data_IF_752175966055
#
_entry.id   IF_752175966055
#
_cell.length_a   1.000
_cell.length_b   1.000
_cell.length_c   1.000
_cell.angle_alpha   90.00
_cell.angle_beta   90.00
_cell.angle_gamma   90.00
#
_symmetry.space_group_name_H-M   'P 1'
#
loop_
_entity.id
_entity.type
_entity.pdbx_description
1 polymer ?
#
# COMPACT_ATOMS: atom_id res chain seq x y z
N UNK A 1 2.44 -24.12 15.83
CA UNK A 1 2.59 -22.35 14.89
C UNK A 1 2.75 -22.62 13.38
N UNK A 2 1.83 -22.04 12.65
CA UNK A 2 2.09 -22.15 11.37
C UNK A 2 3.62 -21.34 10.56
N UNK A 3 4.27 -21.79 9.72
CA UNK A 3 5.11 -21.34 8.99
C UNK A 3 5.13 -19.62 8.90
N UNK A 4 4.11 -19.36 8.12
CA UNK A 4 3.45 -17.76 8.30
C UNK A 4 3.34 -17.10 9.29
N UNK A 5 2.94 -17.54 10.20
CA UNK A 5 3.20 -16.77 11.86
C UNK A 5 4.61 -16.44 12.29
N UNK A 6 5.57 -17.64 12.03
CA UNK A 6 6.68 -17.15 12.14
C UNK A 6 7.91 -16.34 11.13
N UNK A 7 7.35 -16.27 10.02
CA UNK A 7 7.62 -15.34 9.06
C UNK A 7 7.25 -14.02 9.23
N UNK A 8 6.07 -13.79 9.54
CA UNK A 8 5.32 -11.97 10.14
C UNK A 8 5.93 -11.65 11.33
N UNK A 9 6.51 -12.73 12.44
CA UNK A 9 7.21 -12.54 13.35
C UNK A 9 8.67 -11.51 13.13
N UNK A 10 9.44 -12.58 12.23
CA UNK A 10 10.73 -12.14 11.61
C UNK A 10 10.74 -11.10 11.00
N UNK A 11 9.86 -10.99 10.33
CA UNK A 11 9.67 -9.15 9.50
C UNK A 11 9.44 -8.57 10.56
N UNK A 12 8.50 -8.46 11.50
CA UNK A 12 8.01 -7.31 12.62
C UNK A 12 9.41 -7.26 13.26
N UNK A 13 10.18 -8.24 14.02
CA UNK A 13 11.41 -8.14 14.57
C UNK A 13 12.21 -7.42 13.68
N UNK A 14 12.38 -7.57 12.65
CA UNK A 14 13.55 -7.13 11.31
C UNK A 14 13.62 -5.79 11.31
N UNK A 15 12.02 -5.01 11.44
CA UNK A 15 12.39 -3.42 11.53
C UNK A 15 12.65 -2.93 12.18
N UNK A 16 13.33 -3.38 13.40
CA UNK A 16 14.41 -2.32 14.00
C UNK A 16 15.29 -2.63 13.67
N UNK A 17 16.06 -3.19 13.14
CA UNK A 17 17.26 -3.75 12.25
C UNK A 17 18.06 -2.37 11.93
N UNK A 18 19.19 -1.62 12.06
CA UNK A 18 19.30 -0.78 11.44
C UNK A 18 19.93 -0.56 10.35
N UNK A 19 19.84 -1.36 9.44
CA UNK A 19 20.25 -1.49 7.96
C UNK A 19 18.91 -1.64 7.02
N UNK A 20 17.94 -1.53 7.91
CA UNK A 20 16.14 -2.51 7.25
C UNK A 20 16.17 -1.55 6.29
N UNK A 21 16.36 -0.20 6.36
CA UNK A 21 15.85 0.87 5.20
C UNK A 21 17.23 0.19 3.63
N UNK A 22 18.45 0.32 3.86
CA UNK A 22 18.77 0.06 2.90
C UNK A 22 18.74 -1.28 1.70
N UNK A 23 18.09 -2.48 3.10
CA UNK A 23 18.64 -3.84 2.38
C UNK A 23 17.43 -3.65 1.74
N UNK A 24 16.55 -2.94 2.21
CA UNK A 24 14.88 -2.72 1.52
C UNK A 24 15.36 -2.09 -0.17
N UNK A 25 15.65 -1.13 -0.05
CA UNK A 25 16.23 -0.17 -0.96
C UNK A 25 16.87 -0.95 -1.75
N UNK A 26 18.04 -1.68 -1.80
CA UNK A 26 18.88 -3.31 -2.30
C UNK A 26 17.81 -3.97 -3.34
N UNK A 27 16.55 -4.60 -2.39
CA UNK A 27 15.49 -5.38 -2.68
C UNK A 27 15.04 -4.79 -3.78
N UNK A 28 14.49 -3.76 -3.69
CA UNK A 28 13.51 -3.13 -5.01
C UNK A 28 14.19 -1.89 -6.19
N UNK A 29 15.24 -1.85 -6.23
CA UNK A 29 16.02 -1.05 -6.82
C UNK A 29 15.69 -1.41 -8.04
N UNK A 30 15.54 -0.92 -9.35
CA UNK A 30 15.25 -1.69 -10.58
C UNK A 30 14.04 -2.05 -10.96
N UNK A 31 13.23 -2.48 -9.49
CA UNK A 31 11.48 -2.34 -10.02
C UNK A 31 10.65 -0.86 -10.35
N UNK A 32 10.15 -1.05 -11.38
CA UNK A 32 9.15 0.39 -12.03
C UNK A 32 7.91 0.38 -10.95
N UNK A 33 7.44 -0.67 -10.05
CA UNK A 33 6.72 -0.50 -9.36
C UNK A 33 6.82 -1.37 -8.38
N UNK A 34 6.19 -1.35 -7.13
CA UNK A 34 6.40 -1.82 -6.45
C UNK A 34 5.17 -1.94 -4.82
N UNK A 35 4.36 -2.90 -4.41
CA UNK A 35 3.66 -2.60 -3.26
C UNK A 35 4.03 -3.54 -1.95
N UNK A 36 4.08 -2.13 -0.91
CA UNK A 36 4.18 -2.75 0.43
C UNK A 36 2.84 -3.66 1.09
N UNK A 37 3.71 -4.57 1.74
CA UNK A 37 2.55 -5.68 2.15
C UNK A 37 1.48 -6.80 1.54
N UNK A 38 1.97 -7.74 1.40
CA UNK A 38 1.24 -8.80 0.80
C UNK A 38 0.24 -9.22 1.61
N UNK A 39 0.95 -9.39 3.27
CA UNK A 39 0.30 -9.37 4.10
C UNK A 39 0.21 -8.89 5.29
N UNK A 40 -0.29 -8.48 6.55
CA UNK A 40 0.16 -7.17 7.25
C UNK A 40 -0.14 -5.72 7.17
N UNK A 41 0.44 -4.94 7.86
CA UNK A 41 0.28 -3.53 7.65
C UNK A 41 1.18 -2.81 8.37
N UNK A 42 1.50 -1.69 8.04
CA UNK A 42 2.16 -0.48 9.08
C UNK A 42 2.37 -1.03 10.47
N UNK A 43 3.40 -0.82 11.00
CA UNK A 43 3.71 -1.33 12.27
C UNK A 43 3.58 0.14 13.48
N UNK A 44 3.68 1.39 12.73
CA UNK A 44 3.72 2.22 13.83
C UNK A 44 4.56 3.22 12.56
N UNK A 45 4.37 5.03 13.07
CA UNK A 45 4.90 6.10 12.78
C UNK A 45 6.15 5.68 12.02
N UNK A 46 7.51 5.11 13.07
CA UNK A 46 8.10 5.38 12.61
C UNK A 46 8.90 3.73 11.63
N UNK A 47 7.77 2.83 11.91
CA UNK A 47 7.61 1.82 10.35
C UNK A 47 7.15 2.92 9.28
N UNK A 48 6.77 3.63 9.06
CA UNK A 48 6.16 5.07 7.97
C UNK A 48 7.07 5.55 7.38
N UNK A 49 7.62 6.12 8.33
CA UNK A 49 8.94 7.27 8.29
C UNK A 49 10.33 6.33 7.29
N UNK A 50 10.40 4.87 8.39
CA UNK A 50 11.58 4.29 7.48
C UNK A 50 11.17 3.52 5.58
N UNK A 51 9.68 3.17 5.76
CA UNK A 51 8.70 3.30 3.92
C UNK A 51 9.49 4.61 3.35
N UNK A 52 9.39 6.00 3.97
CA UNK A 52 9.50 6.63 2.87
C UNK A 52 10.93 7.18 2.54
N UNK A 53 11.76 6.66 3.61
CA UNK A 53 13.29 6.94 3.72
C UNK A 53 13.58 5.71 2.31
N UNK A 54 12.36 4.42 2.44
CA UNK A 54 13.12 3.74 1.21
C UNK A 54 12.56 4.24 -0.10
N UNK A 55 11.43 4.65 -0.39
CA UNK A 55 10.99 5.54 -1.27
C UNK A 55 11.77 6.77 -1.83
N UNK A 56 12.13 7.47 -0.92
CA UNK A 56 13.43 8.34 -1.03
C UNK A 56 14.91 7.92 -2.52
N UNK A 57 15.37 6.74 -1.75
CA UNK A 57 16.13 6.19 -2.04
C UNK A 57 16.22 4.99 -3.13
N UNK A 58 14.63 4.91 -3.58
CA UNK A 58 14.34 4.43 -4.87
C UNK A 58 13.35 5.08 -5.58
N UNK A 59 13.72 6.37 -6.34
CA UNK A 59 13.10 7.07 -6.72
C UNK A 59 12.76 7.12 -8.39
N UNK A 60 13.26 6.30 -8.82
CA UNK A 60 12.66 5.74 -10.38
C UNK A 60 11.60 4.48 -10.13
N UNK A 61 11.11 4.00 -8.64
CA UNK A 61 10.15 2.95 -8.26
C UNK A 61 8.91 3.94 -7.85
N UNK A 62 7.68 3.46 -8.38
CA UNK A 62 6.57 4.25 -8.03
C UNK A 62 5.94 2.83 -6.91
N UNK A 63 5.70 3.04 -5.52
CA UNK A 63 5.42 2.44 -4.56
C UNK A 63 3.97 2.68 -3.93
N UNK A 64 3.17 1.85 -4.20
CA UNK A 64 1.90 1.93 -2.97
C UNK A 64 1.71 0.83 -2.25
N UNK A 65 1.55 1.70 -1.08
CA UNK A 65 1.31 1.06 0.51
C UNK A 65 -0.24 1.18 0.75
N UNK A 66 -0.75 0.03 0.58
CA UNK A 66 -2.36 -0.36 1.03
C UNK A 66 -2.44 -0.47 2.66
N UNK A 67 -3.20 0.39 3.19
CA UNK A 67 -3.55 0.72 4.92
C UNK A 67 -4.11 0.17 5.46
N UNK A 68 -5.05 -0.08 6.59
CA UNK A 68 -5.94 -0.17 7.38
C UNK A 68 -5.70 1.05 8.42
N UNK A 69 -4.47 1.46 8.42
CA UNK A 69 -4.03 2.13 10.19
C UNK A 69 -3.93 3.48 9.61
N UNK A 70 -5.17 3.85 10.43
CA UNK A 70 -5.60 5.35 10.09
C UNK A 70 -4.87 6.02 11.06
N UNK A 71 -4.31 5.70 12.23
CA UNK A 71 -4.08 6.48 13.30
C UNK A 71 -2.11 6.64 13.10
N UNK A 72 -1.82 5.85 12.00
CA UNK A 72 -0.60 6.00 11.73
C UNK A 72 -0.42 7.56 10.11
N UNK A 73 -1.54 7.37 9.55
CA UNK A 73 -1.53 8.89 8.64
C UNK A 73 -0.66 10.24 8.83
N UNK A 74 -0.08 10.24 7.69
CA UNK A 74 0.53 11.45 7.88
C UNK A 74 -0.92 12.66 8.25
N UNK A 75 -0.33 13.57 9.04
CA UNK A 75 -1.44 15.02 8.83
C UNK A 75 -1.59 15.32 7.82
N UNK A 76 -2.66 15.73 7.72
CA UNK A 76 -3.08 16.94 5.97
C UNK A 76 -2.06 17.88 5.65
N UNK A 77 -1.79 17.62 4.33
CA UNK A 77 -0.25 18.46 4.38
C UNK A 77 1.54 18.27 4.54
N UNK A 78 1.56 17.31 5.12
CA UNK A 78 2.41 16.88 5.12
C UNK A 78 3.09 16.24 3.90
N UNK A 79 4.68 16.54 3.70
CA UNK A 79 5.16 15.81 2.38
C UNK A 79 5.15 14.35 3.05
N UNK A 80 4.58 13.86 1.73
CA UNK A 80 5.05 12.48 1.19
C UNK A 80 5.61 12.56 0.29
N UNK A 81 6.56 11.23 -0.35
CA UNK A 81 7.45 10.88 -1.29
C UNK A 81 6.84 11.10 -2.37
N UNK A 82 7.43 12.07 -3.86
CA UNK A 82 6.58 11.86 -4.92
C UNK A 82 6.12 10.50 -5.39
N UNK A 83 6.79 9.12 -5.18
CA UNK A 83 6.70 8.26 -6.01
C UNK A 83 6.15 7.17 -4.88
N UNK A 84 5.42 7.62 -3.98
CA UNK A 84 4.85 6.75 -3.44
C UNK A 84 3.21 7.67 -2.94
N UNK A 85 2.43 6.05 -3.03
CA UNK A 85 0.41 6.57 -2.70
C UNK A 85 0.29 5.97 -1.99
N UNK A 86 0.00 6.28 -1.13
CA UNK A 86 -0.65 5.70 0.10
C UNK A 86 -2.31 5.42 0.20
N UNK A 87 -2.69 4.07 0.20
CA UNK A 87 -4.20 3.94 -0.14
C UNK A 87 -4.78 3.72 0.99
N UNK A 88 -5.53 4.16 1.48
CA UNK A 88 -6.47 3.57 2.94
C UNK A 88 -7.75 3.02 2.52
N UNK A 89 -7.57 1.40 2.79
CA UNK A 89 -8.38 0.19 2.74
C UNK A 89 -9.65 0.81 3.50
N UNK A 90 -10.61 0.72 2.99
CA UNK A 90 -12.07 1.08 3.79
C UNK A 90 -12.42 -0.27 4.70
N UNK A 91 -12.78 0.16 5.87
CA UNK A 91 -12.92 -1.23 6.61
C UNK A 91 -14.03 -1.97 6.50
N UNK A 92 -15.20 -1.01 5.80
CA UNK A 92 -16.70 -1.55 5.57
C UNK A 92 -16.64 -1.69 4.25
N UNK A 93 -17.92 -2.52 3.49
CA UNK A 93 -17.78 -2.73 2.41
C UNK A 93 -18.90 -1.42 1.97
N UNK A 94 -18.73 -1.44 0.91
CA UNK A 94 -19.51 -0.28 0.10
C UNK A 94 -19.55 1.43 0.61
N UNK A 95 -18.60 1.23 1.48
CA UNK A 95 -18.17 2.66 2.12
C UNK A 95 -17.07 3.61 1.46
N UNK A 96 -17.37 4.67 2.06
CA UNK A 96 -16.08 5.51 1.44
C UNK A 96 -15.40 5.87 3.15
N UNK A 97 -13.90 6.28 2.85
CA UNK A 97 -13.62 6.87 3.83
C UNK A 97 -13.97 7.98 4.13
N UNK A 98 -13.98 8.98 5.33
CA UNK A 98 -14.40 9.80 5.49
C UNK A 98 -13.23 11.07 5.08
N UNK A 99 -13.38 12.14 4.82
CA UNK A 99 -13.33 13.63 4.04
C UNK A 99 -11.93 13.56 4.24
N UNK A 100 -10.71 13.06 5.38
CA UNK A 100 -9.19 13.49 5.36
C UNK A 100 -8.61 12.60 4.42
N UNK A 101 -8.93 11.47 3.83
CA UNK A 101 -7.38 10.98 2.82
C UNK A 101 -8.24 10.79 1.34
N UNK A 102 -7.02 11.23 0.56
CA UNK A 102 -7.17 11.63 -0.67
C UNK A 102 -7.80 10.14 -1.67
N UNK A 103 -6.83 9.41 -1.18
CA UNK A 103 -6.70 8.02 -2.12
C UNK A 103 -6.99 6.50 -0.96
N UNK A 104 -8.15 5.58 -1.95
CA UNK A 104 -8.88 4.92 -0.82
C UNK A 104 -8.75 3.78 -1.84
N UNK A 105 -9.61 2.10 -1.57
CA UNK A 105 -9.56 1.47 -1.81
C UNK A 105 -10.94 1.03 -0.86
N UNK A 106 -11.90 -0.06 -1.90
CA UNK A 106 -13.24 -0.42 -1.40
C UNK A 106 -13.78 -1.49 -1.65
N UNK A 107 -13.98 -2.65 -0.71
CA UNK A 107 -14.68 -4.06 -1.50
C UNK A 107 -16.28 -3.37 -1.62
N UNK A 108 -16.60 -3.73 -2.64
CA UNK A 108 -17.89 -3.58 -3.16
C UNK A 108 -18.98 -4.78 -3.32
N UNK A 109 -19.98 -4.53 -3.18
CA UNK A 109 -21.02 -5.50 -3.72
C UNK A 109 -21.50 -5.28 -4.91
N UNK A 110 -21.65 -3.90 -5.32
CA UNK A 110 -22.22 -3.62 -6.90
C UNK A 110 -21.10 -2.72 -6.89
N UNK A 111 -20.41 -2.88 -8.06
CA UNK A 111 -19.65 -1.40 -9.02
C UNK A 111 -20.36 -0.48 -8.91
N UNK A 112 -19.30 0.85 -8.76
CA UNK A 112 -19.92 2.06 -9.22
C UNK A 112 -19.09 3.18 -9.94
N UNK A 113 -19.81 4.48 -10.23
CA UNK A 113 -18.38 5.10 -11.37
C UNK A 113 -17.04 5.41 -10.77
N UNK A 114 -16.02 4.53 -11.83
CA UNK A 114 -14.97 4.91 -11.58
C UNK A 114 -14.22 3.62 -11.26
N UNK A 115 -13.08 3.23 -10.92
CA UNK A 115 -11.92 2.09 -11.31
C UNK A 115 -12.32 0.92 -10.62
N UNK A 116 -12.81 -0.56 -11.34
CA UNK A 116 -12.87 -1.65 -10.63
C UNK A 116 -11.82 -2.34 -11.19
N UNK A 117 -11.33 -2.90 -9.78
CA UNK A 117 -9.94 -3.89 -10.34
C UNK A 117 -10.12 -4.80 -11.41
N UNK A 118 -9.30 -5.09 -12.60
CA UNK A 118 -9.83 -6.01 -13.74
C UNK A 118 -8.86 -7.18 -13.04
N UNK A 119 -8.55 -7.48 -12.02
CA UNK A 119 -7.57 -8.62 -11.81
C UNK A 119 -8.21 -10.32 -11.44
N UNK A 120 -9.71 -10.60 -11.17
CA UNK A 120 -10.58 -11.09 -11.13
C UNK A 120 -10.99 -11.60 -12.07
N UNK A 121 -10.95 -10.95 -13.69
CA UNK A 121 -10.87 -11.15 -14.62
C UNK A 121 -9.67 -11.84 -15.65
N UNK A 122 -8.70 -11.49 -14.95
CA UNK A 122 -7.46 -11.79 -15.34
C UNK A 122 -6.30 -12.57 -14.73
N UNK A 123 -7.22 -13.80 -14.20
CA UNK A 123 -6.80 -14.93 -13.60
C UNK A 123 -6.10 -14.13 -12.42
N UNK A 124 -6.59 -13.14 -11.73
CA UNK A 124 -6.19 -12.75 -10.61
C UNK A 124 -4.44 -12.21 -10.43
N UNK A 125 -4.63 -11.58 -12.11
CA UNK A 125 -3.44 -10.57 -11.71
C UNK A 125 -3.65 -9.11 -12.61
N UNK A 126 -2.95 -9.10 -12.32
CA UNK A 126 -2.78 -6.94 -12.89
C UNK A 126 -2.87 -6.58 -14.16
N UNK A 127 -2.20 -7.78 -14.81
CA UNK A 127 -1.49 -7.22 -15.98
C UNK A 127 -0.83 -6.03 -16.98
N UNK A 128 -1.69 -5.42 -17.58
CA UNK A 128 -1.16 -3.92 -17.55
C UNK A 128 -1.47 -3.01 -17.00
N UNK A 129 -2.53 -3.10 -15.89
CA UNK A 129 -3.54 -2.00 -15.00
C UNK A 129 -2.07 -1.69 -13.94
N UNK A 130 -2.19 -0.41 -13.98
CA UNK A 130 -1.26 0.82 -12.74
C UNK A 130 -1.92 1.30 -11.84
N UNK A 131 -3.31 1.38 -11.48
CA UNK A 131 -4.42 2.09 -11.12
C UNK A 131 -4.04 2.27 -9.84
N UNK A 132 -3.90 1.26 -8.82
CA UNK A 132 -3.52 1.58 -7.60
C UNK A 132 -2.21 1.91 -7.33
N UNK A 133 -1.44 2.86 -8.59
CA UNK A 133 -0.21 3.26 -8.33
C UNK A 133 -0.34 5.15 -8.80
N UNK A 134 -1.68 4.89 -9.44
CA UNK A 134 -1.65 6.26 -9.86
C UNK A 134 -2.74 6.92 -9.21
N UNK A 135 -1.94 8.32 -8.87
CA UNK A 135 -2.59 9.81 -8.24
C UNK A 135 -3.86 10.04 -9.18
N UNK A 136 -4.16 9.79 -10.07
CA UNK A 136 -5.15 10.26 -10.70
C UNK A 136 -6.21 9.76 -10.37
N UNK A 137 -6.50 8.25 -9.73
CA UNK A 137 -7.42 7.48 -9.19
C UNK A 137 -7.25 7.44 -8.00
N UNK A 138 -8.59 7.97 -7.15
CA UNK A 138 -8.84 8.17 -5.78
C UNK A 138 -9.12 7.11 -4.89
N UNK A 139 -10.39 6.38 -6.37
CA UNK A 139 -10.99 5.13 -5.70
C UNK A 139 -10.37 3.90 -6.35
N UNK A 140 -10.07 2.60 -5.93
CA UNK A 140 -10.31 1.48 -6.44
C UNK A 140 -10.79 0.55 -5.78
N UNK A 141 -11.58 0.07 -6.58
CA UNK A 141 -12.93 -0.85 -6.05
C UNK A 141 -12.29 -2.14 -6.40
N UNK A 142 -12.77 -3.33 -5.40
CA UNK A 142 -12.77 -5.03 -5.38
C UNK A 142 -14.52 -5.47 -5.02
N UNK A 143 -14.48 -5.91 -6.43
CA UNK A 143 -15.52 -6.60 -6.52
C UNK A 143 -15.65 -7.85 -5.16
N UNK A 144 -16.81 -7.65 -4.38
CA UNK A 144 -16.64 -8.80 -3.45
C UNK A 144 -16.97 -10.03 -4.11
N UNK A 145 -16.63 -11.31 -3.60
CA UNK A 145 -16.25 -12.53 -4.14
C UNK A 145 -17.89 -13.39 -3.75
#
# INVERSE_FOLDING_TARGET
>A
MPIQAAALERRFQSLTHPQWVQAMAVLIKGKKFFRWHDSGDIQGVEHLKKIFEVCNLTPDTMHWLPTQERQFLPLPGSKIPKNLIIRLSNAKNDTKPGNAWSHWSTVVTKPRPGHVCPAPKQGNVCGSCRACWSKDVHEVQYKIH
#
